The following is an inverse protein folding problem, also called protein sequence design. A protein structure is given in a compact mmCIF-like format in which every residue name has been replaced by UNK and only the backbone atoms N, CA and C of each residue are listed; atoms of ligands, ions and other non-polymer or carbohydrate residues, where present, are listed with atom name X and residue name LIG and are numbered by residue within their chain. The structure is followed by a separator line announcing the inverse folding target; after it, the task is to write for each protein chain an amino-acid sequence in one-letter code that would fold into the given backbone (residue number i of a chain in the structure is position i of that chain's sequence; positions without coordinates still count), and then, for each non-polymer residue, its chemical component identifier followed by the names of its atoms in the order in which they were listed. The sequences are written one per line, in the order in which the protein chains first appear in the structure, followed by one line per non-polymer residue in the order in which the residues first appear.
data_IF_933896496786
#
_entry.id   IF_933896496786
#
_cell.length_a   1.000
_cell.length_b   1.000
_cell.length_c   1.000
_cell.angle_alpha   90.00
_cell.angle_beta   90.00
_cell.angle_gamma   90.00
#
_symmetry.space_group_name_H-M   'P 1'
#
loop_
_entity.id
_entity.type
_entity.pdbx_description
1 polymer ?
#
# COMPACT_ATOMS: atom_id res chain seq x y z
N UNK A 1 -42.82 12.45 -1.05
CA UNK A 1 -41.58 12.18 -0.54
C UNK A 1 -40.65 11.36 -1.09
N UNK A 2 -39.81 12.01 -1.14
CA UNK A 2 -38.47 11.01 -2.50
C UNK A 2 -37.79 10.81 -1.36
N UNK A 3 -37.41 10.21 -0.89
CA UNK A 3 -36.31 9.70 -0.25
C UNK A 3 -34.92 9.14 -0.97
N UNK A 4 -34.33 10.68 -0.94
CA UNK A 4 -32.49 11.04 -1.30
C UNK A 4 -31.75 9.60 -1.02
N UNK A 5 -31.65 8.68 -1.63
CA UNK A 5 -30.58 7.93 -0.19
C UNK A 5 -29.44 8.47 -0.87
N UNK A 6 -28.35 9.14 0.25
CA UNK A 6 -27.33 9.08 0.20
C UNK A 6 -26.68 8.21 0.12
N UNK A 7 -26.09 7.95 -0.79
CA UNK A 7 -24.73 6.97 -1.15
C UNK A 7 -23.56 7.19 0.17
N UNK A 8 -23.54 6.02 0.81
CA UNK A 8 -22.18 6.01 2.01
C UNK A 8 -20.86 6.07 1.31
N UNK A 9 -20.53 7.06 1.54
CA UNK A 9 -19.32 7.40 1.81
C UNK A 9 -18.32 6.29 2.13
N UNK A 10 -17.52 6.37 0.74
CA UNK A 10 -16.60 5.10 1.21
C UNK A 10 -14.92 5.87 1.19
N UNK A 11 -14.01 5.28 1.26
CA UNK A 11 -12.78 5.44 1.21
C UNK A 11 -12.11 5.83 -0.21
N UNK A 12 -12.57 5.10 -1.02
CA UNK A 12 -12.62 4.80 -2.53
C UNK A 12 -13.52 5.81 -3.59
N UNK A 13 -15.22 5.94 -2.98
CA UNK A 13 -15.32 7.13 -3.47
C UNK A 13 -14.76 8.75 -3.30
N UNK A 14 -13.73 8.98 -2.38
CA UNK A 14 -12.92 10.00 -2.17
C UNK A 14 -11.58 9.63 -2.92
N UNK A 15 -11.45 8.82 -3.30
CA UNK A 15 -10.58 8.35 -4.07
C UNK A 15 -10.80 8.16 -5.92
N UNK A 16 -11.73 8.11 -6.11
CA UNK A 16 -12.58 8.17 -7.29
C UNK A 16 -12.89 9.88 -7.97
N UNK A 17 -13.25 10.55 -6.72
CA UNK A 17 -13.14 12.08 -6.89
C UNK A 17 -12.17 12.57 -7.09
N UNK A 18 -10.99 12.30 -6.22
CA UNK A 18 -9.56 12.85 -6.73
C UNK A 18 -8.87 12.56 -7.38
N UNK A 19 -9.58 11.39 -8.46
CA UNK A 19 -9.07 11.27 -9.79
C UNK A 19 -9.55 12.27 -10.61
N UNK A 20 -10.84 12.33 -10.47
CA UNK A 20 -11.29 13.50 -10.95
C UNK A 20 -11.12 14.84 -11.52
N UNK A 21 -9.96 14.96 -10.26
CA UNK A 21 -9.57 16.59 -10.04
C UNK A 21 -10.62 17.10 -9.11
N UNK A 22 -11.75 16.26 -8.21
CA UNK A 22 -12.88 16.79 -7.73
C UNK A 22 -12.65 16.85 -6.07
N UNK A 23 -11.48 17.80 -5.72
CA UNK A 23 -10.19 17.13 -4.94
C UNK A 23 -11.25 17.54 -3.50
N UNK A 24 -12.25 19.10 -3.33
CA UNK A 24 -13.24 19.15 -2.38
C UNK A 24 -14.54 18.11 -1.93
N UNK A 25 -14.91 17.04 -2.96
CA UNK A 25 -15.55 15.99 -2.93
C UNK A 25 -14.60 14.80 -2.52
N UNK A 26 -13.33 14.70 -2.83
CA UNK A 26 -12.69 13.64 -2.02
C UNK A 26 -12.13 14.25 -0.73
N UNK A 27 -12.28 15.01 -0.68
CA UNK A 27 -12.16 15.33 1.02
C UNK A 27 -13.15 15.33 2.02
N UNK A 28 -13.74 15.63 1.35
CA UNK A 28 -15.63 15.51 2.04
C UNK A 28 -15.75 14.08 2.23
N UNK A 29 -15.04 13.31 1.41
CA UNK A 29 -15.22 11.28 1.82
C UNK A 29 -14.77 11.03 2.56
N UNK A 30 -13.22 11.60 2.43
CA UNK A 30 -12.48 10.78 3.64
C UNK A 30 -12.67 11.26 5.16
N UNK A 31 -12.69 12.60 5.42
CA UNK A 31 -12.80 13.51 6.73
C UNK A 31 -13.67 12.33 7.52
N UNK A 32 -14.83 12.35 7.70
CA UNK A 32 -15.64 11.44 8.54
C UNK A 32 -15.06 9.93 8.94
N UNK A 33 -14.33 9.37 7.56
CA UNK A 33 -13.92 7.78 7.63
C UNK A 33 -12.44 7.96 8.41
N UNK A 34 -11.83 9.54 8.27
CA UNK A 34 -10.82 9.36 9.18
C UNK A 34 -10.71 9.91 10.56
N UNK A 35 -12.35 10.34 10.71
CA UNK A 35 -12.34 10.60 12.54
C UNK A 35 -12.77 9.53 12.78
N UNK A 36 -13.38 8.43 12.22
CA UNK A 36 -13.53 6.82 12.26
C UNK A 36 -12.54 5.84 12.85
N UNK A 37 -10.99 6.58 12.47
CA UNK A 37 -10.19 5.97 12.67
C UNK A 37 -9.40 4.85 11.38
N UNK A 38 -10.45 4.99 10.27
CA UNK A 38 -9.68 4.69 9.02
C UNK A 38 -8.55 5.24 8.51
N UNK A 39 -7.61 4.01 8.52
CA UNK A 39 -6.21 4.69 8.32
C UNK A 39 -5.65 4.95 6.81
N UNK A 40 -6.48 4.47 6.15
CA UNK A 40 -6.60 4.38 3.93
C UNK A 40 -7.27 6.52 4.05
N UNK A 41 -8.33 6.36 4.58
CA UNK A 41 -9.17 8.04 4.86
C UNK A 41 -8.04 8.99 5.39
N UNK A 42 -7.53 8.77 6.34
CA UNK A 42 -6.79 9.59 7.42
C UNK A 42 -5.13 9.51 6.14
N UNK A 43 -4.38 8.61 5.72
CA UNK A 43 -3.29 8.89 4.46
C UNK A 43 -3.83 9.95 3.50
N UNK A 44 -4.85 9.90 2.95
CA UNK A 44 -5.49 10.15 1.60
C UNK A 44 -6.12 11.76 1.91
N UNK A 45 -6.49 12.21 3.30
CA UNK A 45 -6.55 13.36 3.81
C UNK A 45 -5.71 14.22 4.29
N UNK A 46 -4.45 13.13 4.79
CA UNK A 46 -3.18 13.99 5.20
C UNK A 46 -2.92 14.21 4.23
N UNK A 47 -2.94 13.84 2.75
CA UNK A 47 -2.08 14.03 1.32
C UNK A 47 -2.95 15.44 0.73
N UNK A 48 -4.24 15.33 1.16
CA UNK A 48 -4.57 16.81 0.67
C UNK A 48 -4.44 17.54 1.30
N UNK A 49 -4.46 18.10 2.94
CA UNK A 49 -3.46 18.60 3.78
C UNK A 49 -2.49 19.00 3.50
N UNK A 50 -1.36 18.35 3.11
CA UNK A 50 -0.37 18.89 2.50
C UNK A 50 0.22 19.29 1.34
N UNK A 51 -0.60 18.77 0.39
CA UNK A 51 -0.58 19.53 -1.43
C UNK A 51 -2.05 20.61 -1.25
N UNK A 52 -2.54 21.04 -0.18
CA UNK A 52 -3.33 21.84 -0.69
C UNK A 52 -4.43 21.85 -1.76
N UNK A 53 -4.94 20.38 -1.40
CA UNK A 53 -5.83 20.01 -2.74
C UNK A 53 -6.87 19.84 -2.15
N UNK A 54 -7.85 20.95 -2.70
CA UNK A 54 -9.46 20.62 -1.56
C UNK A 54 -9.49 21.20 -0.33
N UNK A 55 -8.84 21.67 -0.12
CA UNK A 55 -8.29 22.10 1.70
C UNK A 55 -6.90 23.22 1.59
N UNK A 56 -7.22 24.20 2.13
CA UNK A 56 -5.85 25.18 2.06
C UNK A 56 -4.43 23.97 2.75
N UNK A 57 -3.74 24.29 2.37
CA UNK A 57 -2.43 23.25 2.69
C UNK A 57 -2.06 23.53 4.42
N UNK A 58 -2.07 22.80 5.01
CA UNK A 58 -2.02 22.90 6.63
C UNK A 58 -0.93 21.36 6.86
N UNK A 59 0.15 21.66 7.00
CA UNK A 59 1.28 20.44 7.35
C UNK A 59 1.28 19.99 9.04
N UNK A 60 0.72 20.87 9.95
CA UNK A 60 0.34 20.20 11.27
C UNK A 60 -0.71 19.57 11.28
N UNK A 61 -1.71 19.69 10.56
CA UNK A 61 -3.31 18.79 10.20
C UNK A 61 -2.46 17.73 9.82
N UNK A 62 -2.07 17.29 8.42
CA UNK A 62 -1.23 16.60 7.63
C UNK A 62 -0.35 15.33 8.69
N UNK A 63 0.34 16.08 9.38
CA UNK A 63 1.41 15.17 10.25
C UNK A 63 0.73 14.07 11.31
N UNK A 64 -0.58 14.77 11.94
CA UNK A 64 -1.42 14.53 12.56
C UNK A 64 -2.18 13.43 12.28
N UNK A 65 -2.63 13.28 11.18
CA UNK A 65 -3.06 12.76 10.32
C UNK A 65 -2.35 11.13 9.89
N UNK A 66 -1.20 11.59 9.40
CA UNK A 66 -0.43 10.63 9.05
C UNK A 66 0.27 10.12 10.19
N UNK A 67 0.33 10.61 11.22
CA UNK A 67 1.17 9.96 12.23
C UNK A 67 -0.42 8.80 12.88
N UNK A 68 -1.71 9.39 13.12
CA UNK A 68 -2.68 8.57 13.35
C UNK A 68 -2.62 7.43 12.43
N UNK A 69 -2.99 7.20 11.08
CA UNK A 69 -2.60 6.41 10.16
C UNK A 69 -1.55 5.31 10.29
N UNK A 70 -0.12 5.92 10.57
CA UNK A 70 1.12 5.26 10.74
C UNK A 70 0.71 4.14 12.10
N UNK A 71 0.27 4.48 13.17
CA UNK A 71 0.13 4.25 14.16
C UNK A 71 -1.02 2.75 14.02
N UNK A 72 -1.70 3.07 13.33
CA UNK A 72 -2.93 1.95 12.49
C UNK A 72 -2.06 0.58 11.83
N UNK A 73 -0.98 1.10 11.52
CA UNK A 73 0.04 0.09 10.69
C UNK A 73 0.32 0.85 9.14
N UNK A 74 -0.53 1.84 8.30
CA UNK A 74 -0.39 2.33 7.27
C UNK A 74 0.90 2.38 6.92
N UNK A 75 1.53 1.60 6.42
CA UNK A 75 2.90 1.81 5.65
C UNK A 75 3.15 3.20 4.90
N UNK A 76 2.44 3.48 3.83
CA UNK A 76 2.87 4.77 2.85
C UNK A 76 2.54 6.10 4.41
N UNK A 77 1.86 5.73 4.91
CA UNK A 77 1.70 6.96 6.03
C UNK A 77 2.88 6.93 6.54
N UNK A 78 3.39 5.63 7.20
CA UNK A 78 4.77 6.12 7.98
C UNK A 78 6.15 6.58 7.41
N UNK A 79 5.89 6.50 5.91
CA UNK A 79 6.85 6.87 5.04
C UNK A 79 6.62 8.41 4.95
N UNK A 80 5.47 8.85 4.86
CA UNK A 80 5.20 10.21 4.58
C UNK A 80 5.09 11.26 5.84
N UNK A 81 5.01 10.35 6.78
CA UNK A 81 5.38 11.04 7.96
C UNK A 81 6.68 11.05 8.52
N UNK A 82 7.82 10.08 8.66
CA UNK A 82 9.17 10.39 8.10
C UNK A 82 9.79 11.04 7.40
N UNK A 83 9.94 11.39 6.31
CA UNK A 83 9.80 12.54 5.44
C UNK A 83 8.98 14.11 5.26
N UNK A 84 8.26 14.17 6.07
CA UNK A 84 7.58 15.17 6.23
C UNK A 84 8.71 15.47 7.73
N UNK A 85 8.70 14.71 8.73
CA UNK A 85 9.39 14.93 9.83
C UNK A 85 10.58 15.32 9.59
N UNK A 86 11.48 14.70 8.84
CA UNK A 86 12.80 14.85 8.66
C UNK A 86 12.69 15.90 7.57
N UNK A 87 12.03 16.61 6.32
CA UNK A 87 12.00 18.00 6.36
C UNK A 87 12.11 19.36 7.17
N UNK A 88 11.37 18.98 8.30
CA UNK A 88 10.77 19.60 9.17
C UNK A 88 12.11 19.80 10.26
N UNK A 89 13.00 19.43 9.92
CA UNK A 89 14.69 19.06 11.23
C UNK A 89 14.24 18.21 12.33
N UNK A 90 13.45 17.63 12.50
CA UNK A 90 13.24 15.99 13.19
C UNK A 90 13.81 15.04 12.68
N UNK A 91 14.79 14.73 12.45
CA UNK A 91 15.53 13.63 11.86
C UNK A 91 15.61 12.07 12.52
N UNK A 92 15.62 12.87 13.90
CA UNK A 92 15.40 11.39 14.53
C UNK A 92 14.28 10.66 14.78
N UNK A 93 13.18 12.01 15.08
CA UNK A 93 11.81 11.49 14.95
C UNK A 93 11.27 10.61 13.45
N UNK A 94 12.08 11.35 12.42
CA UNK A 94 12.15 10.61 11.27
C UNK A 94 12.44 9.46 11.07
N UNK A 95 13.55 8.92 11.32
CA UNK A 95 13.98 7.33 11.36
C UNK A 95 13.02 6.51 12.14
N UNK A 96 12.71 6.55 13.38
CA UNK A 96 11.59 5.53 13.90
C UNK A 96 10.39 5.19 12.56
N UNK A 97 9.56 6.04 12.05
CA UNK A 97 8.39 6.02 11.06
C UNK A 97 9.55 5.53 10.06
N UNK A 98 10.89 6.04 9.48
CA UNK A 98 11.56 5.53 8.16
C UNK A 98 11.67 3.81 8.36
N UNK A 99 11.92 3.74 9.47
CA UNK A 99 12.36 2.29 10.09
C UNK A 99 11.44 1.31 10.09
N UNK A 100 10.14 1.92 10.45
CA UNK A 100 8.90 0.77 10.98
C UNK A 100 8.50 0.52 9.70
N UNK A 101 8.59 1.45 8.36
CA UNK A 101 7.81 0.86 7.13
C UNK A 101 8.80 0.11 6.35
N UNK A 102 10.25 0.69 6.37
CA UNK A 102 11.76 -0.29 5.98
C UNK A 102 11.65 -1.66 6.48
N UNK A 103 11.15 -2.06 7.65
CA UNK A 103 10.71 -3.33 8.13
C UNK A 103 9.85 -3.95 7.93
N UNK A 104 8.96 -3.32 7.26
CA UNK A 104 7.51 -3.71 6.47
C UNK A 104 7.44 -3.97 5.17
N UNK A 105 9.06 -3.24 4.48
CA UNK A 105 9.65 -3.57 3.16
C UNK A 105 9.36 -2.74 1.81
N UNK A 106 8.65 -1.53 2.13
CA UNK A 106 8.22 -0.61 1.64
C UNK A 106 9.57 -0.16 0.99
N UNK A 107 9.42 0.14 -0.68
CA UNK A 107 10.63 0.68 -1.16
C UNK A 107 11.28 1.86 -0.68
N UNK A 108 10.69 2.74 -0.84
CA UNK A 108 11.08 3.95 -0.38
C UNK A 108 11.75 4.43 1.29
N UNK A 109 10.86 3.70 1.62
CA UNK A 109 11.37 3.74 3.13
C UNK A 109 12.44 2.95 3.39
N UNK A 110 12.90 1.53 2.34
CA UNK A 110 13.84 1.00 2.66
C UNK A 110 15.26 1.97 2.18
N UNK A 111 15.11 2.72 0.83
CA UNK A 111 16.23 3.50 0.71
C UNK A 111 16.63 4.45 1.44
N UNK A 112 15.08 5.08 2.17
CA UNK A 112 15.38 6.43 2.83
C UNK A 112 16.32 6.06 4.13
N UNK A 113 15.78 4.77 4.77
CA UNK A 113 16.41 4.78 6.24
C UNK A 113 17.50 4.27 5.85
N UNK A 114 17.82 3.54 4.99
CA UNK A 114 19.00 2.95 4.83
C UNK A 114 20.40 3.94 4.29
N UNK A 115 19.79 4.81 3.40
CA UNK A 115 20.89 6.13 3.30
C UNK A 115 20.83 6.89 4.36
N UNK A 116 20.21 6.91 5.41
CA UNK A 116 20.38 7.47 7.14
C UNK A 116 21.27 6.64 7.73
N UNK A 117 21.17 5.19 7.88
CA UNK A 117 22.04 4.82 8.27
C UNK A 117 23.64 4.60 7.57
N UNK A 118 23.73 4.79 6.65
CA UNK A 118 25.05 5.23 5.66
C UNK A 118 25.51 6.61 6.22
N UNK A 119 25.00 7.38 6.08
CA UNK A 119 25.26 8.77 6.41
C UNK A 119 25.16 9.22 7.82
N UNK A 120 24.10 8.68 8.63
CA UNK A 120 24.26 9.24 10.33
C UNK A 120 23.26 9.99 10.50
N UNK A 121 22.62 10.36 9.35
CA UNK A 121 21.42 11.24 9.84
C UNK A 121 19.94 10.95 10.35
N UNK A 122 20.36 11.07 11.69
CA UNK A 122 19.88 11.21 12.93
C UNK A 122 19.39 9.96 13.41
N UNK A 123 20.32 8.86 13.11
CA UNK A 123 20.65 7.58 13.32
C UNK A 123 21.90 7.19 13.26
N UNK A 124 22.09 6.35 14.30
CA UNK A 124 23.94 6.09 14.12
C UNK A 124 24.34 5.15 13.12
N UNK A 125 25.59 5.76 12.50
CA UNK A 125 26.08 5.25 11.00
C UNK A 125 26.21 3.90 11.68
N UNK A 126 25.79 2.68 10.07
CA UNK A 126 25.56 1.74 10.48
C UNK A 126 25.82 1.25 8.89
N UNK A 127 26.97 1.02 8.09
CA UNK A 127 26.63 0.98 6.68
C UNK A 127 27.01 -0.35 6.30
N UNK A 128 26.78 -1.83 7.15
CA UNK A 128 26.58 -2.96 6.86
C UNK A 128 24.75 -3.10 7.05
N UNK A 129 24.24 -2.71 7.64
CA UNK A 129 22.88 -2.28 7.69
C UNK A 129 22.14 -1.65 6.78
N UNK A 130 22.80 -0.39 6.06
CA UNK A 130 22.52 0.29 5.25
C UNK A 130 22.49 -0.49 3.99
N UNK A 131 23.56 -1.19 3.60
CA UNK A 131 23.70 -1.89 2.48
C UNK A 131 22.48 -2.71 2.07
N UNK A 132 22.27 -3.70 3.23
CA UNK A 132 21.04 -4.30 3.12
C UNK A 132 19.92 -3.70 2.93
N UNK A 133 19.72 -2.55 3.68
CA UNK A 133 18.55 -2.27 3.15
C UNK A 133 18.06 -1.02 1.68
N UNK A 134 19.08 -0.77 1.27
CA UNK A 134 19.22 -0.30 0.25
C UNK A 134 19.74 -1.45 -0.83
N UNK A 135 20.24 -2.14 -0.74
CA UNK A 135 20.16 -3.63 -1.60
C UNK A 135 18.76 -4.51 -1.95
N UNK A 136 17.97 -4.35 -0.23
CA UNK A 136 16.32 -4.83 -0.66
C UNK A 136 15.50 -3.13 -1.45
N UNK A 137 15.45 -2.52 -1.42
CA UNK A 137 15.01 -1.39 -2.18
C UNK A 137 15.49 -1.88 -3.55
N UNK A 138 16.89 -1.54 -4.19
CA UNK A 138 17.33 -2.06 -5.32
C UNK A 138 16.76 -3.40 -5.86
N UNK A 139 16.50 -4.37 -5.12
CA UNK A 139 16.25 -5.74 -5.95
C UNK A 139 14.83 -5.61 -6.00
N UNK A 140 13.43 -4.29 -5.41
CA UNK A 140 12.29 -4.10 -6.00
C UNK A 140 12.69 -2.93 -6.63
N UNK A 141 13.48 -2.61 -7.59
CA UNK A 141 13.08 -2.17 -8.86
C UNK A 141 13.62 -0.38 -8.88
N UNK A 142 13.82 -0.04 -7.36
CA UNK A 142 13.47 1.24 -6.97
C UNK A 142 14.85 1.57 -7.65
N UNK A 143 14.74 2.28 -8.89
CA UNK A 143 15.83 3.40 -9.40
C UNK A 143 16.84 3.79 -8.77
N UNK A 144 16.42 4.96 -8.04
CA UNK A 144 17.20 5.76 -6.73
C UNK A 144 18.32 5.03 -6.69
N UNK A 145 17.82 3.52 -5.55
CA UNK A 145 18.62 2.48 -4.85
C UNK A 145 19.43 1.73 -5.90
N UNK A 146 19.16 1.72 -6.90
CA UNK A 146 20.39 1.16 -7.58
C UNK A 146 21.53 2.05 -7.75
N UNK A 147 21.00 3.66 -7.61
CA UNK A 147 21.92 4.38 -7.57
C UNK A 147 22.95 4.48 -6.83
N UNK A 148 22.31 5.10 -5.57
CA UNK A 148 22.36 4.67 -4.16
C UNK A 148 23.57 3.20 -4.02
N UNK A 149 23.31 2.04 -4.49
CA UNK A 149 24.04 1.03 -4.24
C UNK A 149 25.44 1.55 -4.71
N UNK A 150 24.98 2.19 -5.84
CA UNK A 150 26.58 1.89 -6.58
C UNK A 150 27.55 2.83 -6.17
N UNK A 151 27.24 4.22 -5.46
CA UNK A 151 27.78 5.07 -4.79
C UNK A 151 28.15 4.39 -3.43
N UNK A 152 27.46 3.34 -2.83
CA UNK A 152 27.96 2.29 -1.60
C UNK A 152 28.80 1.74 -1.92
N UNK A 153 29.09 1.05 -3.22
CA UNK A 153 30.42 0.31 -3.45
C UNK A 153 31.49 0.56 -3.46
N UNK A 154 31.42 1.89 -4.07
CA UNK A 154 32.62 2.39 -3.84
C UNK A 154 32.93 3.20 -2.36
N UNK A 155 32.35 2.91 -1.86
CA UNK A 155 32.60 3.58 -0.14
C UNK A 155 32.92 2.67 0.89
N UNK A 156 31.73 1.19 0.78
CA UNK A 156 32.03 0.36 1.64
C UNK A 156 32.71 -0.67 1.12
N UNK A 157 33.67 -1.06 2.02
CA UNK A 157 34.15 -2.82 1.82
C UNK A 157 33.96 -3.91 1.77
N UNK A 158 34.01 -4.39 0.52
CA UNK A 158 33.68 -6.13 0.06
C UNK A 158 33.30 -6.47 1.48
N UNK A 159 34.14 -6.86 2.81
CA UNK A 159 33.45 -7.64 3.85
C UNK A 159 32.63 -7.08 3.95
N UNK A 160 32.06 -5.93 4.29
CA UNK A 160 31.02 -5.18 4.94
C UNK A 160 29.46 -5.29 4.11
N UNK A 161 29.93 -4.96 2.53
CA UNK A 161 28.72 -5.69 1.75
C UNK A 161 28.53 -6.54 1.51
N UNK A 162 28.92 -7.63 1.39
CA UNK A 162 28.71 -9.21 1.91
C UNK A 162 28.10 -9.46 2.82
N UNK A 163 28.25 -8.80 4.27
CA UNK A 163 27.51 -8.98 5.18
C UNK A 163 26.18 -8.84 5.03
N UNK A 164 26.16 -7.07 4.40
CA UNK A 164 24.79 -6.58 4.32
C UNK A 164 24.23 -7.39 3.25
N UNK A 165 24.71 -7.82 2.01
CA UNK A 165 24.03 -8.79 1.08
C UNK A 165 22.97 -10.39 2.03
N UNK A 166 24.13 -10.73 3.16
CA UNK A 166 23.72 -11.55 3.90
C UNK A 166 22.62 -11.38 4.88
N UNK A 167 22.56 -9.99 5.66
CA UNK A 167 21.48 -9.65 6.15
C UNK A 167 20.15 -9.04 5.26
N UNK A 168 20.60 -8.76 3.66
CA UNK A 168 19.19 -8.90 3.28
C UNK A 168 18.57 -9.68 2.11
N UNK A 169 19.43 -10.91 2.39
CA UNK A 169 18.73 -12.10 2.00
C UNK A 169 17.80 -12.52 3.25
N UNK A 170 18.55 -12.68 4.39
CA UNK A 170 17.46 -13.40 5.93
C UNK A 170 16.37 -12.85 5.91
N UNK A 171 16.20 -10.90 5.85
CA UNK A 171 14.88 -10.34 6.00
C UNK A 171 14.04 -10.83 4.60
N UNK A 172 14.52 -10.79 4.04
CA UNK A 172 13.64 -11.56 2.24
C UNK A 172 13.21 -12.76 3.00
N UNK A 173 13.76 -13.57 3.26
CA UNK A 173 13.50 -14.85 3.54
C UNK A 173 12.40 -14.96 5.05
N UNK A 174 12.63 -14.12 5.69
CA UNK A 174 11.77 -13.93 6.90
C UNK A 174 9.96 -13.18 6.70
N UNK A 175 10.14 -12.46 5.59
CA UNK A 175 8.77 -11.83 4.92
C UNK A 175 8.66 -12.60 4.09
N UNK A 176 9.19 -13.43 3.62
CA UNK A 176 8.05 -14.42 2.83
C UNK A 176 7.91 -15.42 4.26
N UNK A 177 8.33 -15.81 4.51
CA UNK A 177 7.74 -16.97 5.79
C UNK A 177 6.81 -15.90 6.47
N UNK A 178 6.57 -14.80 7.03
CA UNK A 178 5.52 -13.96 7.81
C UNK A 178 4.57 -13.76 6.56
N UNK A 179 5.16 -13.97 5.46
CA UNK A 179 3.91 -13.83 4.57
C UNK A 179 2.90 -14.95 3.92
N UNK A 180 3.88 -16.24 4.57
CA UNK A 180 2.93 -17.35 4.45
C UNK A 180 1.78 -17.29 5.15
N UNK A 181 0.81 -17.92 4.15
CA UNK A 181 -0.65 -17.83 5.26
C UNK A 181 -0.05 -18.49 6.50
N UNK A 182 -0.10 -18.07 7.77
CA UNK A 182 -0.54 -18.70 9.26
C UNK A 182 -1.84 -19.34 8.96
N UNK A 183 -1.69 -20.90 9.09
CA UNK A 183 -2.73 -21.66 8.71
C UNK A 183 -3.72 -21.67 10.44
N UNK A 184 -4.60 -20.82 10.09
CA UNK A 184 -5.27 -20.34 11.13
C UNK A 184 -5.10 -20.91 12.57
N UNK A 185 -4.33 -20.49 13.02
CA UNK A 185 -3.49 -20.09 14.78
C UNK A 185 -4.75 -19.16 14.97
N UNK A 186 -5.86 -19.79 15.98
CA UNK A 186 -6.62 -18.55 16.19
C UNK A 186 -6.14 -17.58 17.31
N UNK A 187 -6.49 -16.50 17.53
CA UNK A 187 -5.65 -15.18 18.32
C UNK A 187 -6.15 -15.85 19.85
N UNK A 188 -5.46 -16.15 20.65
CA UNK A 188 -5.52 -15.76 22.15
C UNK A 188 -6.79 -15.27 22.45
N UNK A 189 -7.78 -16.00 23.38
CA UNK A 189 -9.11 -15.69 23.87
C UNK A 189 -8.28 -14.75 24.94
N UNK A 190 -9.48 -13.07 24.59
CA UNK A 190 -9.42 -12.58 25.55
C UNK A 190 -11.20 -12.96 25.61
N UNK A 191 -11.63 -13.00 26.60
CA UNK A 191 -12.81 -13.06 27.37
C UNK A 191 -13.60 -11.78 27.08
N UNK A 192 -15.14 -11.97 26.91
CA UNK A 192 -15.64 -10.96 26.13
C UNK A 192 -16.98 -10.53 27.00
N UNK A 193 -17.41 -8.90 26.08
CA UNK A 193 -18.90 -8.67 26.68
C UNK A 193 -18.89 -7.66 25.46
N UNK A 194 -20.44 -7.67 25.24
CA UNK A 194 -21.44 -8.17 24.44
C UNK A 194 -22.40 -7.93 23.16
N UNK A 195 -22.72 -9.48 22.98
CA UNK A 195 -23.39 -9.30 22.07
C UNK A 195 -23.92 -8.19 20.81
N UNK A 196 -23.65 -8.01 19.57
CA UNK A 196 -23.83 -7.15 18.54
C UNK A 196 -24.20 -8.06 17.78
N UNK A 197 -25.43 -7.57 16.72
CA UNK A 197 -26.34 -8.25 15.77
C UNK A 197 -25.47 -8.76 14.59
N UNK A 198 -25.68 -9.81 14.06
CA UNK A 198 -25.13 -10.33 12.75
C UNK A 198 -25.79 -9.25 11.64
N UNK A 199 -24.60 -8.86 10.95
CA UNK A 199 -24.85 -8.02 10.10
C UNK A 199 -24.32 -8.33 8.86
N UNK A 200 -25.49 -8.53 7.84
CA UNK A 200 -25.39 -9.71 6.58
C UNK A 200 -23.84 -9.38 5.82
N UNK A 201 -23.28 -10.01 4.71
CA UNK A 201 -22.23 -9.90 4.19
C UNK A 201 -22.62 -8.15 3.05
N UNK A 202 -21.36 -7.46 3.53
CA UNK A 202 -21.73 -6.43 2.58
C UNK A 202 -20.92 -6.93 0.84
N UNK A 203 -21.88 -6.86 0.12
CA UNK A 203 -22.20 -8.06 -1.31
C UNK A 203 -21.46 -6.69 -2.31
N UNK A 204 -20.46 -6.93 -2.50
CA UNK A 204 -19.92 -6.55 -3.94
C UNK A 204 -18.21 -5.66 -3.79
N UNK A 205 -17.38 -5.61 -3.09
CA UNK A 205 -16.29 -5.22 -2.56
C UNK A 205 -15.05 -5.72 -3.16
N UNK A 206 -14.93 -6.52 -4.11
CA UNK A 206 -13.65 -7.54 -4.52
C UNK A 206 -13.62 -7.30 -6.08
N UNK A 207 -13.00 -7.49 -6.60
CA UNK A 207 -12.73 -7.98 -8.18
C UNK A 207 -10.83 -8.66 -7.90
N UNK A 208 -10.77 -8.85 -8.78
CA UNK A 208 -9.54 -9.65 -9.01
C UNK A 208 -8.83 -9.11 -10.43
N UNK A 209 -7.45 -9.48 -10.24
CA UNK A 209 -6.76 -8.63 -11.64
C UNK A 209 -6.28 -9.77 -12.43
N UNK A 210 -6.17 -9.35 -13.52
CA UNK A 210 -5.63 -10.61 -14.34
C UNK A 210 -4.51 -10.28 -15.26
N UNK A 211 -4.13 -8.80 -15.36
CA UNK A 211 -2.60 -8.57 -15.52
C UNK A 211 -2.79 -7.05 -15.70
N UNK A 212 -1.84 -6.40 -16.25
CA UNK A 212 -1.35 -5.00 -16.38
C UNK A 212 -0.95 -4.80 -17.72
N UNK A 213 -1.35 -3.81 -18.69
CA UNK A 213 -1.11 -4.08 -20.25
C UNK A 213 -0.49 -2.49 -20.66
N UNK A 214 0.34 -2.74 -21.22
CA UNK A 214 0.41 -1.45 -22.27
C UNK A 214 -0.47 -0.76 -22.86
N UNK A 215 -1.22 -1.89 -23.42
CA UNK A 215 -2.52 -1.23 -24.41
C UNK A 215 -3.41 -1.93 -24.27
N UNK A 216 -5.05 -0.86 -23.88
CA UNK A 216 -6.25 -1.03 -23.40
C UNK A 216 -6.52 -2.44 -24.20
N UNK A 217 -6.48 -2.70 -25.97
CA UNK A 217 -6.86 -3.80 -26.73
C UNK A 217 -6.48 -4.74 -26.36
N UNK A 218 -5.66 -4.94 -25.60
CA UNK A 218 -4.63 -6.23 -24.96
C UNK A 218 -5.31 -6.60 -24.03
N UNK A 219 -5.71 -5.86 -22.91
CA UNK A 219 -6.45 -6.02 -22.12
C UNK A 219 -7.86 -6.71 -22.23
N UNK A 220 -8.44 -5.55 -23.35
CA UNK A 220 -10.04 -6.22 -24.22
C UNK A 220 -9.76 -7.78 -24.75
N UNK A 221 -9.25 -8.04 -25.49
CA UNK A 221 -8.86 -9.19 -25.93
C UNK A 221 -8.68 -10.42 -24.93
N UNK A 222 -7.45 -10.52 -23.91
CA UNK A 222 -7.49 -11.34 -22.92
C UNK A 222 -9.03 -11.06 -21.81
N UNK A 223 -9.96 -9.76 -21.69
CA UNK A 223 -11.25 -10.20 -21.35
C UNK A 223 -12.32 -10.94 -21.66
N UNK A 224 -11.87 -11.05 -23.42
CA UNK A 224 -12.89 -11.88 -24.08
C UNK A 224 -12.90 -13.38 -24.02
N UNK A 225 -11.30 -13.53 -24.09
CA UNK A 225 -11.07 -15.06 -23.97
C UNK A 225 -11.79 -15.94 -22.77
N UNK A 226 -11.67 -15.08 -21.52
CA UNK A 226 -11.80 -15.51 -20.15
C UNK A 226 -13.37 -15.32 -19.44
N UNK A 227 -14.03 -14.69 -20.47
CA UNK A 227 -15.25 -14.10 -19.59
C UNK A 227 -16.11 -15.17 -19.36
N UNK A 228 -16.15 -15.93 -20.66
CA UNK A 228 -17.22 -16.91 -20.57
C UNK A 228 -16.95 -17.85 -19.04
N UNK A 229 -15.58 -18.15 -18.28
CA UNK A 229 -15.40 -18.41 -17.13
C UNK A 229 -15.90 -17.65 -16.09
N UNK A 230 -16.43 -16.45 -15.96
CA UNK A 230 -16.15 -15.48 -15.09
C UNK A 230 -17.50 -15.22 -14.64
N UNK A 231 -18.61 -16.38 -15.25
CA UNK A 231 -20.05 -16.16 -14.93
C UNK A 231 -21.05 -14.38 -14.67
N UNK A 232 -20.71 -13.76 -16.04
CA UNK A 232 -21.40 -12.80 -16.63
C UNK A 232 -20.57 -11.16 -15.64
N UNK A 233 -19.52 -11.66 -14.88
CA UNK A 233 -18.92 -10.46 -14.10
C UNK A 233 -17.79 -9.59 -15.41
N UNK A 234 -17.89 -8.59 -15.35
CA UNK A 234 -17.74 -7.32 -15.73
C UNK A 234 -16.12 -7.16 -15.69
N UNK A 235 -15.54 -6.38 -16.83
CA UNK A 235 -14.22 -5.80 -17.07
C UNK A 235 -14.53 -4.53 -16.83
N UNK A 236 -13.14 -3.93 -15.84
CA UNK A 236 -12.85 -2.98 -15.30
C UNK A 236 -11.54 -2.57 -16.13
N UNK A 237 -11.34 -1.63 -16.61
CA UNK A 237 -9.96 -0.86 -17.26
C UNK A 237 -9.60 -0.30 -16.32
N UNK A 238 -8.59 -0.02 -15.57
CA UNK A 238 -8.08 1.11 -14.50
C UNK A 238 -6.28 1.66 -15.09
N UNK A 239 -6.57 2.78 -14.71
CA UNK A 239 -5.16 3.46 -15.34
C UNK A 239 -4.73 3.45 -14.29
N UNK A 240 -2.83 3.34 -14.25
CA UNK A 240 -2.17 2.82 -13.40
C UNK A 240 -0.77 3.31 -14.08
N UNK A 241 0.11 5.10 -14.02
CA UNK A 241 0.69 4.84 -15.46
C UNK A 241 0.56 5.26 -16.54
N UNK A 242 1.24 4.67 -17.24
CA UNK A 242 1.72 4.01 -18.15
C UNK A 242 1.19 2.58 -18.70
N UNK A 243 0.39 2.06 -17.67
CA UNK A 243 -0.60 0.74 -18.17
C UNK A 243 -1.73 0.44 -17.61
N UNK A 244 -2.46 0.10 -18.36
CA UNK A 244 -4.07 -0.28 -17.96
C UNK A 244 -4.19 -1.72 -17.39
N UNK A 245 -4.06 -1.32 -16.04
CA UNK A 245 -4.82 -3.00 -15.11
C UNK A 245 -5.88 -3.51 -15.59
N UNK A 246 -6.10 -4.58 -15.84
CA UNK A 246 -7.23 -5.40 -16.51
C UNK A 246 -7.92 -6.26 -14.73
N UNK A 247 -9.08 -5.56 -14.43
CA UNK A 247 -9.88 -6.42 -13.21
C UNK A 247 -10.93 -6.99 -13.26
N UNK A 248 -12.06 -7.36 -12.80
CA UNK A 248 -12.93 -8.30 -13.09
C UNK A 248 -13.94 -8.71 -11.85
N UNK A 249 -15.08 -8.32 -12.05
CA UNK A 249 -16.14 -8.52 -10.68
C UNK A 249 -17.22 -7.97 -11.14
N UNK A 250 -18.21 -6.77 -10.08
CA UNK A 250 -17.89 -7.52 -8.61
C UNK A 250 -17.97 -8.78 -8.05
N UNK A 251 -17.45 -9.33 -7.36
CA UNK A 251 -17.29 -10.26 -6.29
C UNK A 251 -17.99 -9.69 -4.90
N UNK A 252 -18.71 -10.77 -4.53
CA UNK A 252 -19.47 -10.46 -2.82
C UNK A 252 -18.64 -10.50 -1.93
N UNK A 253 -17.63 -11.20 -1.97
CA UNK A 253 -16.38 -11.17 -1.31
C UNK A 253 -14.97 -11.51 -1.43
N UNK A 254 -14.00 -11.79 -0.74
CA UNK A 254 -12.83 -12.37 -1.16
C UNK A 254 -12.52 -13.54 -1.51
N UNK A 255 -13.20 -14.05 -0.78
CA UNK A 255 -13.36 -15.59 -0.75
C UNK A 255 -14.02 -15.79 -2.32
N UNK A 256 -14.83 -15.14 -2.92
CA UNK A 256 -15.44 -15.50 -4.16
C UNK A 256 -14.86 -15.21 -5.01
N UNK A 257 -14.03 -13.99 -4.74
CA UNK A 257 -13.14 -13.53 -5.73
C UNK A 257 -11.64 -14.69 -6.10
N UNK A 258 -11.39 -14.73 -4.70
CA UNK A 258 -10.41 -16.04 -5.29
C UNK A 258 -10.62 -17.23 -5.72
N UNK A 259 -12.16 -17.76 -5.02
CA UNK A 259 -12.33 -19.08 -6.46
C UNK A 259 -12.68 -18.94 -7.24
N UNK A 260 -12.76 -17.55 -8.06
CA UNK A 260 -13.13 -17.58 -9.27
C UNK A 260 -11.37 -17.35 -9.74
N UNK A 261 -10.54 -16.44 -9.47
CA UNK A 261 -9.53 -16.40 -9.64
C UNK A 261 -8.70 -17.98 -9.83
N UNK A 262 -8.94 -18.98 -8.63
CA UNK A 262 -8.21 -20.22 -8.94
C UNK A 262 -8.70 -21.06 -10.29
N UNK A 263 -10.70 -21.00 -10.35
CA UNK A 263 -10.85 -21.60 -12.02
C UNK A 263 -10.05 -21.23 -12.91
N UNK A 264 -9.85 -19.75 -13.04
CA UNK A 264 -8.78 -19.43 -14.14
C UNK A 264 -7.52 -19.78 -13.96
N UNK A 265 -6.88 -19.90 -12.92
CA UNK A 265 -5.10 -20.66 -12.96
C UNK A 265 -5.32 -21.81 -13.19
N UNK A 266 -5.92 -22.90 -12.80
CA UNK A 266 -6.37 -23.65 -13.22
C UNK A 266 -6.48 -24.17 -14.72
N UNK A 267 -6.58 -22.92 -15.09
CA UNK A 267 -6.77 -23.04 -17.18
C UNK A 267 -5.37 -21.91 -17.43
N UNK A 268 -4.56 -21.93 -16.37
CA UNK A 268 -3.23 -21.25 -17.09
C UNK A 268 -3.40 -19.78 -16.85
N UNK A 269 -4.34 -18.83 -16.48
CA UNK A 269 -4.48 -17.60 -16.47
C UNK A 269 -3.99 -16.84 -15.13
N UNK A 270 -3.35 -16.26 -14.85
CA UNK A 270 -2.94 -15.59 -13.81
C UNK A 270 -4.09 -14.59 -13.30
N UNK A 271 -4.05 -14.25 -12.18
CA UNK A 271 -5.03 -13.17 -11.39
C UNK A 271 -4.44 -13.27 -10.12
N UNK A 272 -5.04 -12.46 -9.23
CA UNK A 272 -4.73 -12.28 -8.19
C UNK A 272 -6.08 -10.84 -7.86
N UNK A 273 -6.59 -11.19 -5.95
CA UNK A 273 -8.07 -11.01 -5.81
C UNK A 273 -7.58 -8.98 -5.40
N UNK A 274 -8.63 -8.38 -5.49
CA UNK A 274 -8.18 -6.81 -5.17
C UNK A 274 -9.35 -6.42 -4.90
N UNK A 275 -9.25 -5.64 -3.66
CA UNK A 275 -10.52 -5.05 -3.48
C UNK A 275 -11.14 -4.07 -4.53
N UNK A 276 -12.21 -3.95 -4.69
CA UNK A 276 -12.85 -3.26 -5.42
C UNK A 276 -12.53 -1.23 -5.25
N UNK A 277 -11.71 -1.35 -5.65
CA UNK A 277 -11.57 0.29 -5.49
C UNK A 277 -12.30 1.31 -7.08
#
# INVERSE_FOLDING_TARGET
MTSTFVAAQTVNSGIQAWQKGEFAAAVAAWKPLAARGDADAAFNLAQAYRLGKGVPVNLSTAQSLYEKAAKAGHVDAATSLGILLFQNGDRAGAMRWLQQAAVAGEPRALLLYGTALFNGDGVKADPVTAYAYVSRAAAQGLAPARATLADMDAMIPLKQRQKGLALARAAAAAAKTSARPVANEAPAKIAPAPTALKTAPVSGGWRIQLGAFSKRSSAESLFRSVSGSLSGRQAFYVQAGAVTRLQVGPFASRAEASAACKRLQGRGQACFEVPAR
#
